data_IF_484530428237
#
_entry.id   IF_484530428237
#
_cell.length_a   1.000
_cell.length_b   1.000
_cell.length_c   1.000
_cell.angle_alpha   90.00
_cell.angle_beta   90.00
_cell.angle_gamma   90.00
#
_symmetry.space_group_name_H-M   'P 1'
#
loop_
_entity.id
_entity.type
_entity.pdbx_description
1 polymer ?
#
# COMPACT_ATOMS: atom_id res chain seq x y z
N UNK A 1 36.37 -14.47 19.20
CA UNK A 1 35.11 -14.52 19.70
C UNK A 1 34.26 -14.38 19.16
N UNK A 2 33.51 -15.76 18.66
CA UNK A 2 32.44 -15.10 17.24
C UNK A 2 31.20 -14.47 18.06
N UNK A 3 31.00 -13.58 17.38
CA UNK A 3 29.56 -12.94 17.27
C UNK A 3 28.37 -13.02 17.25
N UNK A 4 27.66 -13.82 18.68
CA UNK A 4 26.04 -14.65 18.47
C UNK A 4 25.51 -13.30 17.76
N UNK A 5 24.63 -13.63 16.52
CA UNK A 5 23.60 -13.09 16.09
C UNK A 5 22.73 -13.76 17.02
N UNK A 6 22.16 -12.60 17.95
CA UNK A 6 20.86 -12.28 18.34
C UNK A 6 19.69 -12.27 17.29
N UNK A 7 19.13 -13.20 17.05
CA UNK A 7 17.93 -13.01 16.15
C UNK A 7 17.47 -14.44 15.01
N UNK A 8 17.70 -15.47 15.42
CA UNK A 8 17.23 -16.23 14.55
C UNK A 8 15.68 -16.53 14.47
N UNK A 9 15.33 -15.62 13.53
CA UNK A 9 13.64 -15.33 12.80
C UNK A 9 13.37 -16.23 12.31
N UNK A 10 13.19 -17.35 12.35
CA UNK A 10 12.74 -17.90 11.27
C UNK A 10 11.61 -17.86 10.65
N UNK A 11 12.16 -17.20 9.47
CA UNK A 11 10.99 -16.52 8.19
C UNK A 11 10.87 -17.90 7.18
N UNK A 12 10.97 -18.83 7.14
CA UNK A 12 10.88 -20.06 6.24
C UNK A 12 8.94 -19.89 6.14
N UNK A 13 8.57 -19.55 7.59
CA UNK A 13 7.03 -19.16 7.41
C UNK A 13 6.25 -18.54 5.79
N UNK A 14 6.88 -17.66 5.92
CA UNK A 14 6.58 -16.61 4.76
C UNK A 14 7.17 -16.91 3.48
N UNK A 15 8.37 -17.70 3.37
CA UNK A 15 9.00 -17.81 1.85
C UNK A 15 8.57 -18.88 1.46
N UNK A 16 7.53 -18.79 0.49
CA UNK A 16 6.89 -19.40 -0.36
C UNK A 16 6.23 -18.37 -1.55
N UNK A 17 6.35 -19.03 -3.00
CA UNK A 17 5.98 -18.17 -3.77
C UNK A 17 5.12 -18.82 -4.74
N UNK A 18 4.13 -17.44 -5.62
CA UNK A 18 3.21 -18.26 -6.05
C UNK A 18 2.81 -18.45 -8.10
N UNK A 19 2.80 -18.92 -8.02
CA UNK A 19 2.64 -19.09 -9.59
C UNK A 19 2.00 -17.97 -10.48
N UNK A 20 0.82 -17.77 -9.50
CA UNK A 20 -0.33 -16.75 -10.40
C UNK A 20 0.76 -15.51 -11.55
N UNK A 21 0.09 -16.02 -12.74
CA UNK A 21 0.72 -14.64 -13.66
C UNK A 21 -0.22 -13.45 -13.72
N UNK A 22 0.21 -11.94 -13.73
CA UNK A 22 -0.83 -10.68 -13.77
C UNK A 22 -1.34 -10.62 -14.79
N UNK A 23 -2.60 -10.16 -14.35
CA UNK A 23 -3.17 -9.77 -16.01
C UNK A 23 -2.44 -8.70 -16.75
N UNK A 24 -2.23 -7.76 -16.21
CA UNK A 24 -1.33 -6.43 -16.18
C UNK A 24 -0.06 -6.81 -16.15
N UNK A 25 1.31 -6.79 -16.67
CA UNK A 25 1.98 -5.96 -15.97
C UNK A 25 2.88 -4.50 -17.03
N UNK A 26 3.35 -3.68 -16.06
CA UNK A 26 4.18 -2.53 -16.90
C UNK A 26 5.42 -2.99 -17.62
N UNK A 27 5.86 -2.41 -18.56
CA UNK A 27 7.13 -2.52 -19.09
C UNK A 27 8.13 -2.09 -17.74
N UNK A 28 9.02 -2.44 -18.13
CA UNK A 28 10.12 -2.25 -16.95
C UNK A 28 10.83 -1.05 -17.31
N UNK A 29 11.27 -0.13 -15.98
CA UNK A 29 11.53 1.27 -15.77
C UNK A 29 10.87 2.45 -15.75
N UNK A 30 11.12 3.19 -15.18
CA UNK A 30 10.04 4.77 -14.73
C UNK A 30 9.84 5.05 -16.02
N UNK A 31 8.87 5.46 -16.29
CA UNK A 31 8.65 6.46 -17.85
C UNK A 31 8.14 7.56 -17.33
N UNK A 32 7.34 8.48 -18.19
CA UNK A 32 6.75 9.36 -18.39
C UNK A 32 5.06 8.82 -18.68
N UNK A 33 5.02 7.75 -19.93
CA UNK A 33 4.25 6.64 -20.43
C UNK A 33 4.07 5.57 -19.34
N UNK A 34 4.86 5.25 -18.08
CA UNK A 34 4.51 4.22 -17.57
C UNK A 34 3.19 4.99 -16.32
N UNK A 35 3.46 6.02 -15.69
CA UNK A 35 3.03 7.13 -14.95
C UNK A 35 1.33 7.14 -15.41
N UNK A 36 1.28 7.89 -17.25
CA UNK A 36 0.36 7.68 -17.78
C UNK A 36 -0.48 6.91 -17.61
N UNK A 37 -0.25 6.00 -18.22
CA UNK A 37 -0.79 4.31 -18.05
C UNK A 37 -1.21 3.44 -16.83
N UNK A 38 -0.97 3.74 -15.62
CA UNK A 38 -0.98 3.56 -14.27
C UNK A 38 -2.40 4.44 -14.25
N UNK A 39 -2.26 5.76 -14.09
CA UNK A 39 -3.41 6.42 -14.22
C UNK A 39 -5.28 6.03 -14.89
N UNK A 40 -4.31 6.20 -16.01
CA UNK A 40 -5.74 5.60 -16.99
C UNK A 40 -6.06 4.54 -17.12
N UNK A 41 -5.54 3.28 -16.44
CA UNK A 41 -5.78 2.29 -16.18
C UNK A 41 -6.76 1.89 -14.54
N UNK A 42 -6.04 3.19 -13.55
CA UNK A 42 -6.76 3.20 -12.44
C UNK A 42 -7.97 4.50 -12.74
N UNK A 43 -8.36 4.86 -13.78
CA UNK A 43 -9.56 5.87 -14.00
C UNK A 43 -9.20 7.14 -13.44
N UNK A 44 -7.95 7.20 -13.10
CA UNK A 44 -8.41 8.80 -11.84
C UNK A 44 -8.63 9.82 -12.66
N UNK A 45 -9.08 10.68 -11.78
CA UNK A 45 -9.66 12.41 -11.84
C UNK A 45 -8.01 13.07 -12.43
N UNK A 46 -7.90 14.14 -13.51
CA UNK A 46 -7.15 15.10 -14.06
C UNK A 46 -6.24 15.01 -12.85
N UNK A 47 -6.32 15.86 -11.40
CA UNK A 47 -5.55 16.16 -10.79
C UNK A 47 -4.85 15.59 -10.40
N UNK A 48 -5.07 13.89 -10.29
CA UNK A 48 -4.11 12.90 -9.78
C UNK A 48 -3.45 12.02 -10.56
N UNK A 49 -3.67 12.83 -11.63
CA UNK A 49 -3.02 12.33 -13.04
C UNK A 49 -1.55 13.83 -13.05
N UNK A 50 -2.12 14.75 -12.92
CA UNK A 50 -0.88 15.76 -12.79
C UNK A 50 -0.31 16.00 -11.37
N UNK A 51 -0.93 15.31 -10.54
CA UNK A 51 0.20 15.29 -9.45
C UNK A 51 0.95 14.46 -9.48
N UNK A 52 0.56 12.64 -10.11
CA UNK A 52 1.72 12.00 -10.58
C UNK A 52 3.08 11.99 -11.36
N UNK A 53 2.57 13.01 -12.31
CA UNK A 53 3.33 13.51 -13.54
C UNK A 53 4.44 14.51 -12.68
N UNK A 54 3.82 15.22 -11.97
CA UNK A 54 4.88 16.58 -11.25
C UNK A 54 5.46 15.82 -10.80
N UNK A 55 5.03 14.44 -9.51
CA UNK A 55 6.17 13.87 -8.81
C UNK A 55 7.17 13.02 -9.58
N UNK A 56 6.78 12.33 -11.14
CA UNK A 56 7.81 11.92 -11.66
C UNK A 56 9.01 13.00 -12.27
N UNK A 57 8.42 14.12 -12.56
CA UNK A 57 9.98 15.45 -12.79
C UNK A 57 10.25 15.41 -12.05
N UNK A 58 9.59 15.73 -10.87
CA UNK A 58 10.99 15.87 -9.21
C UNK A 58 11.59 14.56 -8.87
N UNK A 59 11.42 13.09 -9.09
CA UNK A 59 12.17 12.05 -8.87
C UNK A 59 13.26 12.30 -10.09
N UNK A 60 13.04 12.73 -11.44
CA UNK A 60 13.83 12.69 -12.68
C UNK A 60 15.15 14.02 -12.21
N UNK A 61 14.74 15.25 -11.33
CA UNK A 61 15.73 16.04 -11.00
C UNK A 61 16.54 16.01 -10.00
N UNK A 62 16.04 14.76 -8.76
CA UNK A 62 17.05 14.94 -7.40
C UNK A 62 17.67 13.71 -7.98
N UNK A 63 19.14 14.22 -7.84
CA UNK A 63 20.12 12.92 -7.41
C UNK A 63 19.67 11.96 -5.93
N UNK A 64 20.27 11.34 -5.75
CA UNK A 64 20.29 9.76 -4.63
C UNK A 64 20.63 10.47 -3.50
N UNK A 65 20.52 10.27 -2.47
CA UNK A 65 20.83 10.40 -1.43
C UNK A 65 22.07 9.61 -1.04
N UNK A 66 22.94 10.83 -0.52
CA UNK A 66 24.50 10.11 -0.29
C UNK A 66 24.48 9.58 1.47
N UNK A 67 23.72 9.92 2.00
CA UNK A 67 23.68 9.47 3.54
C UNK A 67 22.83 8.21 3.64
N UNK A 68 22.90 7.59 4.80
CA UNK A 68 22.28 5.98 5.05
C UNK A 68 22.69 5.06 4.40
N UNK A 69 21.90 4.11 4.04
CA UNK A 69 22.11 2.94 3.55
C UNK A 69 22.80 3.07 2.20
N UNK A 70 23.26 2.65 1.58
CA UNK A 70 24.26 2.34 -0.38
C UNK A 70 23.33 2.42 -1.01
N UNK A 71 22.60 2.98 -1.61
CA UNK A 71 21.60 2.89 -2.34
C UNK A 71 22.14 2.94 -4.28
N UNK A 72 23.52 3.03 -4.36
CA UNK A 72 24.20 3.11 -5.62
C UNK A 72 23.76 1.97 -6.11
N UNK A 73 23.30 1.11 -5.64
CA UNK A 73 22.80 -0.50 -6.82
C UNK A 73 21.39 -0.38 -7.19
N UNK A 74 20.53 0.34 -6.61
CA UNK A 74 19.22 0.31 -7.30
C UNK A 74 19.25 0.87 -8.79
N UNK A 75 18.92 -0.23 -9.42
CA UNK A 75 18.31 -0.08 -10.97
C UNK A 75 16.90 0.66 -11.07
N UNK A 76 16.36 1.68 -11.29
CA UNK A 76 15.43 2.49 -11.59
C UNK A 76 14.78 1.51 -13.06
N UNK A 77 15.78 1.17 -14.11
CA UNK A 77 15.13 0.80 -15.16
C UNK A 77 15.13 -0.51 -15.10
N UNK A 78 15.32 -1.55 -14.49
CA UNK A 78 14.81 -2.76 -14.14
C UNK A 78 14.00 -3.42 -13.11
N UNK A 79 13.40 -2.36 -12.65
CA UNK A 79 11.86 -2.13 -12.08
C UNK A 79 10.86 -2.33 -12.92
N UNK A 80 9.80 -2.98 -12.35
CA UNK A 80 8.16 -3.58 -12.73
C UNK A 80 7.66 -2.40 -11.53
N UNK A 81 7.29 -1.41 -12.03
CA UNK A 81 6.13 0.03 -10.92
C UNK A 81 4.95 -0.62 -11.17
N UNK A 82 4.29 -1.49 -11.84
CA UNK A 82 3.01 -1.89 -11.43
C UNK A 82 2.19 -3.22 -12.30
N UNK A 83 1.94 -3.74 -11.04
CA UNK A 83 1.34 -5.19 -11.56
C UNK A 83 0.00 -5.65 -11.04
N UNK A 84 -0.71 -5.71 -12.20
CA UNK A 84 -2.72 -5.96 -12.15
C UNK A 84 -2.26 -7.65 -11.64
N UNK A 85 -2.70 -7.97 -10.35
CA UNK A 85 -3.14 -9.58 -10.39
C UNK A 85 -4.67 -10.02 -10.56
N UNK A 86 -5.27 -9.29 -10.04
CA UNK A 86 -6.80 -9.50 -10.51
C UNK A 86 -7.89 -8.10 -11.15
N UNK A 87 -8.94 -8.12 -11.60
CA UNK A 87 -9.76 -7.48 -12.33
C UNK A 87 -11.20 -7.06 -11.07
N UNK A 88 -11.02 -7.62 -9.90
CA UNK A 88 -11.78 -7.52 -8.99
C UNK A 88 -11.42 -7.19 -7.77
N UNK A 89 -11.35 -6.28 -6.99
CA UNK A 89 -11.49 -6.63 -4.66
C UNK A 89 -12.59 -7.68 -4.64
N UNK A 90 -12.36 -8.08 -3.80
CA UNK A 90 -13.76 -9.33 -3.18
C UNK A 90 -13.87 -8.37 -1.64
N UNK A 91 -14.94 -8.86 -1.41
CA UNK A 91 -15.74 -8.17 -0.48
C UNK A 91 -15.87 -9.62 0.18
N UNK A 92 -16.11 -10.60 0.01
CA UNK A 92 -15.91 -11.86 1.41
C UNK A 92 -14.83 -12.65 0.97
N UNK A 93 -14.11 -13.09 1.87
CA UNK A 93 -13.18 -13.99 1.80
C UNK A 93 -13.66 -15.47 1.11
N UNK A 94 -14.72 -15.40 0.54
CA UNK A 94 -15.14 -17.33 -0.23
C UNK A 94 -15.08 -16.59 -1.77
N UNK A 95 -14.91 -15.59 -1.86
CA UNK A 95 -14.65 -15.21 -3.25
C UNK A 95 -13.29 -14.69 -4.13
N UNK A 96 -12.63 -14.86 -2.50
CA UNK A 96 -10.94 -14.65 -2.72
C UNK A 96 -10.82 -15.90 -4.30
N UNK A 97 -9.65 -15.52 -4.73
CA UNK A 97 -9.01 -16.51 -5.77
C UNK A 97 -8.42 -17.45 -5.45
N UNK A 98 -8.68 -18.78 -4.76
CA UNK A 98 -7.76 -20.13 -4.14
C UNK A 98 -6.39 -19.80 -3.72
N UNK A 99 -5.93 -19.62 -4.51
CA UNK A 99 -4.37 -19.46 -4.48
C UNK A 99 -4.06 -18.31 -3.65
N UNK A 100 -4.44 -17.16 -3.72
CA UNK A 100 -4.54 -15.84 -2.93
C UNK A 100 -5.02 -16.17 -1.41
N UNK A 101 -6.03 -16.89 -1.12
CA UNK A 101 -6.53 -17.42 -0.05
C UNK A 101 -5.41 -18.52 0.57
N UNK A 102 -4.61 -19.39 -0.19
CA UNK A 102 -3.51 -20.28 0.52
C UNK A 102 -2.79 -19.53 1.45
N UNK A 103 -2.53 -18.84 0.27
CA UNK A 103 -1.02 -17.36 0.96
C UNK A 103 -1.64 -16.87 2.33
N UNK A 104 -2.85 -16.33 2.15
CA UNK A 104 -2.99 -15.48 3.45
C UNK A 104 -3.57 -16.02 4.04
N UNK A 105 -4.07 -17.44 4.22
CA UNK A 105 -4.28 -18.37 5.10
C UNK A 105 -3.21 -18.77 5.97
N UNK A 106 -1.91 -18.96 5.70
CA UNK A 106 -0.35 -19.59 5.79
C UNK A 106 -0.29 -18.09 6.83
N UNK A 107 -0.75 -16.79 6.43
CA UNK A 107 -0.14 -15.73 7.26
C UNK A 107 -1.31 -15.52 8.27
N UNK A 108 -2.48 -16.38 8.43
CA UNK A 108 -3.48 -16.46 9.70
C UNK A 108 -4.42 -15.07 9.86
N UNK A 109 -4.71 -14.54 8.33
CA UNK A 109 -5.41 -13.40 8.45
C UNK A 109 -7.12 -13.89 8.84
N UNK A 110 -7.58 -14.52 8.79
CA UNK A 110 -9.32 -14.93 8.57
C UNK A 110 -9.33 -15.02 10.00
N UNK A 111 -7.96 -16.18 10.34
CA UNK A 111 -8.35 -16.35 12.04
C UNK A 111 -8.59 -14.69 12.78
N UNK A 112 -7.34 -13.89 12.32
CA UNK A 112 -7.29 -12.48 12.86
C UNK A 112 -8.72 -11.83 12.55
N UNK A 113 -9.12 -11.86 11.53
CA UNK A 113 -10.44 -10.89 11.24
C UNK A 113 -11.80 -11.55 12.21
N UNK A 114 -11.72 -12.63 12.20
CA UNK A 114 -12.70 -13.47 12.88
C UNK A 114 -12.77 -13.14 14.66
N UNK A 115 -11.28 -12.87 15.05
CA UNK A 115 -11.25 -13.11 16.53
C UNK A 115 -10.94 -11.73 17.38
N UNK A 116 -9.87 -10.82 16.41
CA UNK A 116 -9.74 -9.24 16.94
C UNK A 116 -9.56 -8.33 16.24
N UNK A 117 -10.10 -8.14 14.92
CA UNK A 117 -10.08 -7.05 14.21
C UNK A 117 -11.52 -6.38 13.66
N UNK A 118 -11.49 -5.29 13.83
CA UNK A 118 -12.73 -4.45 13.68
C UNK A 118 -12.79 -4.28 11.92
N UNK A 119 -11.66 -4.28 10.85
CA UNK A 119 -11.56 -4.77 9.84
C UNK A 119 -10.26 -4.98 9.25
N UNK A 120 -10.03 -5.37 7.83
CA UNK A 120 -9.14 -6.06 7.23
C UNK A 120 -8.74 -5.27 5.62
N UNK A 121 -7.70 -5.17 5.12
CA UNK A 121 -7.32 -4.79 4.05
C UNK A 121 -5.99 -5.77 3.64
N UNK A 122 -6.47 -6.33 2.69
CA UNK A 122 -5.42 -7.20 2.09
C UNK A 122 -4.74 -7.16 0.45
N UNK A 123 -3.78 -6.40 0.45
CA UNK A 123 -2.97 -6.23 -0.94
C UNK A 123 -1.86 -6.97 -1.18
N UNK A 124 -1.90 -7.51 -2.32
CA UNK A 124 -1.15 -8.45 -3.08
C UNK A 124 -0.40 -7.32 -4.77
N UNK A 125 0.68 -7.64 -4.61
CA UNK A 125 1.60 -6.96 -5.70
C UNK A 125 1.28 -5.21 -5.22
N UNK A 126 0.26 -4.83 -6.51
CA UNK A 126 -0.12 -3.57 -6.62
C UNK A 126 -1.79 -2.97 -6.33
N UNK A 127 -2.05 -4.56 -5.79
CA UNK A 127 -3.84 -4.28 -5.51
C UNK A 127 -4.22 -4.90 -4.63
N UNK A 128 -5.04 -4.51 -3.75
CA UNK A 128 -6.24 -4.69 -2.52
C UNK A 128 -7.06 -5.89 -3.34
N UNK A 129 -7.03 -6.80 -2.71
CA UNK A 129 -7.72 -8.16 -3.30
C UNK A 129 -8.59 -8.60 -2.07
N UNK A 130 -8.82 -7.57 -1.02
CA UNK A 130 -9.89 -8.46 -0.15
C UNK A 130 -9.88 -6.92 0.72
N UNK A 131 -11.28 -6.77 1.16
CA UNK A 131 -11.11 -5.50 2.02
C UNK A 131 -12.92 -6.07 3.07
N UNK A 132 -13.01 -6.08 4.38
CA UNK A 132 -14.03 -5.59 4.81
C UNK A 132 -13.63 -4.56 6.22
N UNK A 133 -15.53 -4.50 6.21
CA UNK A 133 -15.25 -3.49 7.98
C UNK A 133 -16.64 -3.99 8.68
N UNK A 134 -16.35 -3.97 9.71
CA UNK A 134 -17.75 -4.25 10.65
C UNK A 134 -18.88 -3.05 9.95
N UNK A 135 -19.96 -3.45 10.05
CA UNK A 135 -20.83 -2.47 9.50
C UNK A 135 -21.58 -1.64 10.44
N UNK A 136 -21.16 -1.72 11.56
CA UNK A 136 -21.32 -0.87 12.46
C UNK A 136 -20.46 0.17 12.78
N UNK A 137 -19.24 0.20 12.60
CA UNK A 137 -18.07 1.51 12.12
C UNK A 137 -18.40 2.18 10.72
N UNK A 138 -19.29 1.26 10.02
CA UNK A 138 -19.73 2.13 8.57
C UNK A 138 -21.03 2.87 9.02
N UNK A 139 -21.56 2.29 9.57
CA UNK A 139 -23.25 3.00 10.19
C UNK A 139 -22.29 4.42 10.76
N UNK A 140 -21.07 4.36 11.46
CA UNK A 140 -20.47 5.45 12.30
C UNK A 140 -20.18 6.64 11.39
N UNK A 141 -20.13 6.05 10.36
CA UNK A 141 -19.18 6.97 8.93
C UNK A 141 -17.66 6.84 8.83
N UNK A 142 -17.09 5.71 9.41
CA UNK A 142 -16.24 5.39 9.34
C UNK A 142 -15.73 4.63 7.99
N UNK A 143 -14.50 5.44 7.55
CA UNK A 143 -14.39 4.88 6.30
C UNK A 143 -12.76 3.56 6.46
N UNK A 144 -12.79 2.80 6.43
CA UNK A 144 -11.93 1.72 5.47
C UNK A 144 -12.07 1.05 4.35
N UNK A 145 -11.02 1.90 3.52
CA UNK A 145 -10.95 1.04 2.15
C UNK A 145 -9.47 0.95 1.53
N UNK A 146 -9.27 0.99 0.27
CA UNK A 146 -7.81 0.81 -0.26
C UNK A 146 -8.07 2.55 -0.91
N UNK A 147 -6.64 3.01 -1.36
CA UNK A 147 -6.07 4.42 -1.47
C UNK A 147 -6.92 4.70 -3.18
N UNK A 148 -7.21 3.53 -3.87
CA UNK A 148 -7.27 4.19 -5.58
C UNK A 148 -9.32 3.92 -4.89
N UNK A 149 -9.98 3.32 -4.33
CA UNK A 149 -11.68 3.16 -3.85
C UNK A 149 -11.86 4.35 -3.45
N UNK A 150 -10.91 5.03 -2.19
CA UNK A 150 -10.99 6.10 -1.84
C UNK A 150 -11.14 7.95 -2.34
N UNK A 151 -10.04 7.09 -3.67
CA UNK A 151 -10.33 8.26 -4.60
C UNK A 151 -10.89 8.29 -5.00
N UNK A 152 -11.98 7.52 -5.74
CA UNK A 152 -13.20 7.28 -6.31
C UNK A 152 -14.15 7.56 -5.57
N UNK A 153 -14.46 7.27 -4.25
CA UNK A 153 -15.86 7.38 -3.46
C UNK A 153 -15.57 8.54 -2.44
N UNK A 154 -14.40 9.33 -2.53
CA UNK A 154 -14.39 10.27 -1.57
C UNK A 154 -13.52 11.35 -1.87
N UNK A 155 -13.54 11.71 -3.33
CA UNK A 155 -12.75 12.31 -3.90
C UNK A 155 -11.93 13.69 -3.17
N UNK A 156 -13.08 14.54 -2.51
CA UNK A 156 -13.18 15.27 -1.68
C UNK A 156 -12.32 15.69 -0.98
N UNK A 157 -12.43 14.34 -0.09
CA UNK A 157 -11.52 14.32 1.34
C UNK A 157 -10.17 13.37 1.52
N UNK A 158 -9.99 12.87 0.02
CA UNK A 158 -8.60 12.44 -0.49
C UNK A 158 -7.56 13.92 -1.52
N UNK A 159 -8.69 14.20 -1.58
CA UNK A 159 -7.83 15.83 -2.85
C UNK A 159 -7.57 16.72 -2.15
N UNK A 160 -8.51 16.85 -0.38
CA UNK A 160 -8.01 17.74 0.71
C UNK A 160 -6.59 17.87 1.77
N UNK A 161 -6.11 16.17 1.79
CA UNK A 161 -5.38 15.59 2.64
C UNK A 161 -3.98 14.71 2.20
N UNK A 162 -4.56 14.11 0.90
CA UNK A 162 -3.56 13.76 0.02
C UNK A 162 -1.96 14.34 -0.22
N UNK A 163 -0.69 13.75 0.16
CA UNK A 163 0.32 14.60 -0.27
C UNK A 163 0.11 15.90 0.51
N UNK A 164 -0.41 16.27 1.67
CA UNK A 164 -0.15 17.26 2.48
C UNK A 164 0.73 17.23 3.65
N UNK A 165 1.22 16.19 3.96
CA UNK A 165 2.31 16.08 5.03
C UNK A 165 3.59 15.69 4.26
N UNK A 166 3.40 15.15 3.34
CA UNK A 166 4.76 14.18 2.55
C UNK A 166 4.23 14.93 0.83
N UNK A 167 4.45 15.95 0.73
CA UNK A 167 4.31 16.12 -0.61
C UNK A 167 5.58 15.38 -1.89
N UNK A 168 5.36 15.43 -3.24
CA UNK A 168 6.31 14.82 -3.73
C UNK A 168 7.72 15.53 -3.97
N UNK A 169 7.46 16.60 -3.60
CA UNK A 169 9.10 17.32 -3.11
C UNK A 169 9.94 16.93 -2.17
N UNK A 170 8.91 16.17 -1.28
CA UNK A 170 9.92 15.54 0.15
C UNK A 170 10.85 15.43 0.04
N UNK A 171 11.15 14.18 -0.66
CA UNK A 171 12.39 13.39 -1.08
C UNK A 171 12.16 12.45 -2.48
N UNK A 172 13.45 12.36 -2.67
CA UNK A 172 13.66 11.28 -3.76
C UNK A 172 12.56 10.09 -4.00
N UNK A 173 12.46 9.56 -2.80
CA UNK A 173 11.51 8.34 -2.53
C UNK A 173 10.38 8.73 -2.77
N UNK A 174 9.94 9.52 -1.78
CA UNK A 174 8.23 10.01 -1.68
C UNK A 174 7.95 10.86 -3.27
N UNK A 175 8.90 11.56 -4.16
CA UNK A 175 8.56 11.29 -5.37
C UNK A 175 8.59 10.27 -6.25
N UNK A 176 8.88 8.97 -6.15
CA UNK A 176 8.91 8.10 -6.91
C UNK A 176 7.31 7.22 -6.25
N UNK A 177 7.26 7.03 -5.43
CA UNK A 177 5.93 6.90 -4.57
C UNK A 177 4.77 7.72 -5.26
N UNK A 178 5.27 8.43 -4.98
CA UNK A 178 4.31 9.70 -5.40
C UNK A 178 3.56 9.50 -7.26
N UNK A 179 4.63 9.28 -8.10
CA UNK A 179 4.31 8.79 -9.45
C UNK A 179 3.78 7.51 -9.88
N UNK A 180 3.75 7.06 -8.99
CA UNK A 180 3.56 5.47 -9.11
C UNK A 180 2.74 4.52 -8.30
N UNK A 181 2.23 5.24 -6.94
CA UNK A 181 1.82 4.56 -5.88
C UNK A 181 0.77 4.03 -6.52
N UNK A 182 0.80 2.37 -5.90
CA UNK A 182 -0.38 1.67 -6.15
C UNK A 182 -1.03 0.59 -4.87
N UNK A 183 -2.57 1.19 -4.63
CA UNK A 183 -3.27 0.32 -3.43
C UNK A 183 -2.59 1.19 -2.12
N UNK A 184 -2.61 0.49 -1.18
CA UNK A 184 -2.00 1.34 0.17
C UNK A 184 -3.79 1.48 1.08
N UNK A 185 -3.64 1.77 2.14
CA UNK A 185 -5.07 1.89 2.72
C UNK A 185 -5.27 3.28 3.14
N UNK A 186 -6.67 3.64 3.13
CA UNK A 186 -7.29 5.01 3.44
C UNK A 186 -8.51 4.68 4.70
N UNK A 187 -7.95 5.43 5.86
CA UNK A 187 -9.00 5.62 6.89
C UNK A 187 -9.26 7.12 7.07
N UNK A 188 -10.52 6.72 7.63
CA UNK A 188 -11.19 8.17 8.22
C UNK A 188 -12.45 7.85 9.25
N UNK A 189 -11.17 8.66 10.21
CA UNK A 189 -12.43 8.39 11.58
C UNK A 189 -13.08 9.91 11.67
N UNK A 190 -14.45 9.70 11.89
CA UNK A 190 -15.45 10.86 12.11
C UNK A 190 -14.96 11.38 13.41
N UNK A 191 -15.35 12.61 13.84
CA UNK A 191 -15.42 13.18 14.95
C UNK A 191 -15.93 12.62 16.11
N UNK A 192 -15.38 12.49 17.20
CA UNK A 192 -15.63 11.36 18.38
C UNK A 192 -15.80 10.07 18.54
N UNK A 193 -15.56 9.65 17.09
CA UNK A 193 -15.59 8.11 16.95
C UNK A 193 -14.95 7.28 17.22
N UNK A 194 -14.85 6.57 18.30
CA UNK A 194 -13.47 5.55 18.76
C UNK A 194 -14.11 4.06 18.45
N UNK A 195 -13.22 3.54 17.82
CA UNK A 195 -13.18 2.28 17.05
C UNK A 195 -12.08 1.12 18.02
N UNK A 196 -13.11 0.51 18.51
CA UNK A 196 -12.80 -0.35 19.56
C UNK A 196 -11.56 -1.82 19.82
N UNK A 197 -11.40 -1.70 18.39
CA UNK A 197 -11.17 -3.46 17.86
C UNK A 197 -9.90 -2.36 16.71
N UNK A 198 -8.75 -2.85 16.64
CA UNK A 198 -7.67 -2.52 15.63
C UNK A 198 -8.29 -2.36 14.26
N UNK A 199 -7.83 -1.48 13.22
CA UNK A 199 -8.36 -2.03 11.68
C UNK A 199 -6.48 -2.24 11.04
N UNK A 200 -6.25 -3.10 10.44
CA UNK A 200 -5.47 -4.38 10.30
C UNK A 200 -5.24 -3.89 8.47
N UNK A 201 -4.27 -3.49 8.06
CA UNK A 201 -3.71 -3.81 6.53
C UNK A 201 -2.25 -4.77 6.78
N UNK A 202 -2.95 -5.73 5.23
CA UNK A 202 -1.86 -6.59 5.09
C UNK A 202 -1.20 -6.53 3.34
N UNK A 203 0.30 -5.96 3.72
CA UNK A 203 0.83 -5.89 2.43
C UNK A 203 1.59 -7.03 1.78
N UNK A 204 1.84 -7.94 0.18
CA UNK A 204 2.33 -8.87 0.15
C UNK A 204 2.95 -8.15 -1.02
N UNK A 205 4.31 -8.77 -1.32
CA UNK A 205 4.53 -8.79 -2.76
C UNK A 205 5.19 -10.45 -3.16
N UNK A 206 5.12 -10.54 -3.99
CA UNK A 206 5.41 -11.81 -4.57
C UNK A 206 5.75 -12.07 -5.92
N UNK A 207 6.00 -10.98 -7.06
CA UNK A 207 6.57 -10.79 -8.28
C UNK A 207 8.12 -10.79 -7.73
N UNK A 208 8.87 -11.36 -8.50
CA UNK A 208 10.30 -10.85 -8.12
C UNK A 208 10.78 -9.49 -9.54
N UNK A 209 11.46 -8.42 -9.22
CA UNK A 209 12.18 -7.49 -9.56
C UNK A 209 10.67 -6.33 -9.84
N UNK A 210 9.99 -6.62 -8.71
CA UNK A 210 8.66 -5.44 -8.88
C UNK A 210 9.16 -4.85 -7.66
N UNK A 211 8.58 -3.43 -7.93
CA UNK A 211 8.54 -2.49 -6.56
C UNK A 211 7.07 -2.23 -6.27
N UNK A 212 7.56 -2.03 -4.88
CA UNK A 212 5.96 -1.95 -4.00
C UNK A 212 6.38 -0.20 -3.31
N UNK A 213 5.06 0.25 -4.01
CA UNK A 213 4.84 1.77 -3.56
C UNK A 213 3.64 2.17 -3.20
N UNK A 214 3.03 1.25 -1.86
CA UNK A 214 1.83 1.92 -1.45
C UNK A 214 1.65 2.80 -0.71
N UNK A 215 0.55 3.54 -0.45
CA UNK A 215 0.56 4.85 0.02
C UNK A 215 -0.80 4.68 1.02
N UNK A 216 -0.39 5.46 2.77
CA UNK A 216 -1.59 5.24 3.59
C UNK A 216 -1.38 6.55 3.69
N UNK A 217 -3.25 6.77 3.87
CA UNK A 217 -3.60 8.18 4.74
C UNK A 217 -4.59 8.10 5.56
N UNK A 218 -4.38 8.23 6.38
CA UNK A 218 -5.12 8.06 7.95
C UNK A 218 -5.32 9.43 8.05
N UNK A 219 -6.68 9.71 8.37
CA UNK A 219 -7.42 11.15 9.15
C UNK A 219 -8.72 10.62 10.41
N UNK A 220 -7.70 10.88 11.61
CA UNK A 220 -8.60 11.26 12.55
C UNK A 220 -8.98 12.70 13.15
N UNK A 221 -10.59 12.67 13.02
CA UNK A 221 -11.05 14.03 13.05
C UNK A 221 -11.24 14.14 14.84
N UNK A 222 -11.83 14.97 14.90
CA UNK A 222 -11.65 16.09 16.45
C UNK A 222 -12.29 15.15 17.52
N UNK A 223 -11.34 14.58 18.43
CA UNK A 223 -11.65 13.38 19.40
C UNK A 223 -12.16 12.33 19.00
N UNK A 224 -11.95 11.78 17.66
CA UNK A 224 -11.91 10.11 17.22
C UNK A 224 -10.57 9.39 18.20
N UNK A 225 -10.50 8.50 17.89
CA UNK A 225 -9.71 7.33 18.41
C UNK A 225 -9.57 6.02 17.38
N UNK A 226 -8.02 5.52 16.90
CA UNK A 226 -8.51 4.37 16.32
C UNK A 226 -7.03 3.56 16.43
N UNK A 227 -6.83 2.34 16.34
CA UNK A 227 -5.62 1.56 16.43
C UNK A 227 -5.24 1.52 15.06
N UNK A 228 -4.62 1.43 14.12
CA UNK A 228 -4.17 0.86 13.19
C UNK A 228 -2.85 -0.26 13.01
N UNK A 229 -2.64 -0.72 12.35
CA UNK A 229 -1.85 -2.41 12.51
C UNK A 229 -1.31 -1.96 10.59
N UNK A 230 -0.15 -1.66 9.86
CA UNK A 230 0.19 -2.16 9.20
C UNK A 230 0.96 -3.23 9.04
N UNK A 231 1.52 -4.60 8.13
CA UNK A 231 2.15 -5.83 8.19
C UNK A 231 2.39 -5.88 6.60
N UNK A 232 4.10 -5.77 6.09
CA UNK A 232 4.65 -5.83 4.95
C UNK A 232 5.22 -7.32 4.81
N UNK A 233 4.94 -8.29 4.14
CA UNK A 233 5.89 -9.66 3.85
C UNK A 233 6.24 -9.61 2.71
N UNK A 234 7.27 -10.28 1.89
CA UNK A 234 7.73 -10.57 0.74
C UNK A 234 8.54 -12.30 1.04
N UNK A 235 8.61 -13.23 -0.27
CA UNK A 235 9.03 -14.21 -0.11
C UNK A 235 10.97 -13.66 -0.33
N UNK A 236 11.81 -14.53 -0.05
CA UNK A 236 13.26 -14.41 -0.05
C UNK A 236 13.11 -14.82 -1.58
N UNK A 237 13.78 -13.35 -2.18
CA UNK A 237 14.18 -13.31 -3.71
C UNK A 237 15.49 -13.54 -3.45
N UNK A 238 16.18 -14.13 -4.61
CA UNK A 238 17.85 -14.17 -5.02
C UNK A 238 17.32 -12.56 -5.88
N UNK A 239 16.57 -12.21 -6.04
CA UNK A 239 16.73 -10.48 -7.16
C UNK A 239 16.58 -9.26 -6.03
N UNK A 240 16.90 -8.77 -6.08
CA UNK A 240 16.18 -7.04 -5.51
C UNK A 240 14.97 -6.28 -5.88
N UNK A 241 14.43 -6.66 -4.85
CA UNK A 241 12.76 -5.68 -4.72
C UNK A 241 12.61 -4.06 -3.60
N UNK A 242 12.06 -3.39 -5.03
CA UNK A 242 12.33 -2.19 -3.97
C UNK A 242 10.97 -2.06 -3.35
N UNK A 243 10.66 -1.79 -1.85
CA UNK A 243 9.73 -1.42 -1.15
C UNK A 243 9.68 0.32 -0.75
N UNK A 244 9.16 1.21 -1.16
CA UNK A 244 9.11 2.70 -0.96
C UNK A 244 7.46 3.14 -0.42
N UNK A 245 7.21 2.59 0.69
CA UNK A 245 5.99 2.93 1.70
C UNK A 245 6.13 4.75 1.36
N UNK A 246 4.90 4.97 1.52
CA UNK A 246 4.45 6.30 2.17
C UNK A 246 3.25 6.56 2.79
N UNK A 247 3.58 6.89 4.11
CA UNK A 247 2.31 6.72 5.42
C UNK A 247 2.01 8.36 5.52
N UNK A 248 1.02 9.24 5.75
CA UNK A 248 0.49 10.20 6.20
C UNK A 248 -0.39 10.27 7.10
N UNK A 249 -0.31 10.69 8.35
CA UNK A 249 -1.25 10.14 9.26
C UNK A 249 -1.89 12.02 10.00
N UNK A 250 -2.79 11.90 9.84
CA UNK A 250 -3.02 13.49 10.40
C UNK A 250 -4.11 13.06 11.86
N UNK A 251 -3.79 13.52 12.66
CA UNK A 251 -4.45 13.39 14.08
C UNK A 251 -4.92 14.95 13.91
N UNK A 252 -6.37 15.10 14.79
CA UNK A 252 -7.19 16.39 14.57
C UNK A 252 -6.96 16.59 16.25
N UNK A 253 -7.99 17.81 16.85
CA UNK A 253 -7.74 17.89 17.92
C UNK A 253 -8.34 16.65 18.89
N UNK A 254 -7.41 16.48 20.06
CA UNK A 254 -7.99 15.51 20.99
C UNK A 254 -7.98 14.03 20.26
N UNK A 255 -7.25 13.62 19.20
CA UNK A 255 -7.56 12.44 18.34
C UNK A 255 -5.95 11.77 18.29
#
# INVERSE_FOLDING_TARGET
MANKSYLDLDYAKYDFKDTQKPIFKSEKGLSRQTVEQISDMKKEPEWMKKFRLRAYEHFLQRPMPTWGGNLSHIDFNDIYYYLKPTDKVEKSWDDVPEKIKKTFDRLGIPEAEKKFLAGVGAQYESEVVYHSLLKHLEDKGVIFCDTDTALKLHPEIVKKYFGTIIPPEDNKMAALNSAVWSGGSFIYIPQGVKVDLPLQAYFRINAANMGQFERTLIIADDYADVQYIEGCTAPVYSTDSLHSAVVEIIAKKGA
#
